data_IF_255607930615
#
_entry.id   IF_255607930615
#
_cell.length_a   1.000
_cell.length_b   1.000
_cell.length_c   1.000
_cell.angle_alpha   90.00
_cell.angle_beta   90.00
_cell.angle_gamma   90.00
#
_symmetry.space_group_name_H-M   'P 1'
#
loop_
_entity.id
_entity.type
_entity.pdbx_description
1 polymer ?
#
# COMPACT_ATOMS: atom_id res chain seq x y z
N UNK A 1 6.81 2.58 -3.24
CA UNK A 1 5.59 1.98 -3.22
C UNK A 1 4.65 1.59 -2.40
N UNK A 2 4.66 2.12 -0.91
CA UNK A 2 3.42 1.42 0.48
C UNK A 2 4.06 0.56 0.64
N UNK A 3 5.04 -0.43 0.26
CA UNK A 3 5.93 -1.25 1.01
C UNK A 3 5.92 -1.38 2.58
N UNK A 4 6.54 -1.66 3.82
CA UNK A 4 7.10 -1.25 4.95
C UNK A 4 8.15 -0.96 4.74
N UNK A 5 8.87 -0.33 5.17
CA UNK A 5 10.13 0.83 4.67
C UNK A 5 10.41 1.13 6.61
N UNK A 6 11.61 1.22 6.70
CA UNK A 6 12.27 1.72 8.06
C UNK A 6 11.06 1.72 9.28
N UNK A 7 10.63 2.42 10.23
CA UNK A 7 9.55 2.54 11.27
C UNK A 7 8.31 2.84 10.95
N UNK A 8 7.97 2.71 9.45
CA UNK A 8 6.93 2.44 9.44
C UNK A 8 5.91 1.13 9.64
N UNK A 9 5.02 1.37 10.67
CA UNK A 9 4.35 0.61 11.73
C UNK A 9 3.73 -0.78 10.63
N UNK A 10 2.77 -1.95 10.89
CA UNK A 10 2.40 -2.95 10.12
C UNK A 10 1.10 -2.11 9.26
N UNK A 11 0.38 -1.64 10.45
CA UNK A 11 -0.80 -0.81 10.43
C UNK A 11 -1.37 -0.02 8.82
N UNK A 12 -0.31 0.69 8.76
CA UNK A 12 -0.21 1.68 7.64
C UNK A 12 -0.19 0.32 6.43
N UNK A 13 0.45 -0.57 6.61
CA UNK A 13 0.37 -1.15 4.79
C UNK A 13 -0.74 -2.36 4.73
N UNK A 14 -1.34 -2.77 5.97
CA UNK A 14 -2.77 -3.36 6.00
C UNK A 14 -3.85 -2.82 6.06
N UNK A 15 -3.54 -1.09 6.13
CA UNK A 15 -4.81 -0.31 5.45
C UNK A 15 -5.00 -0.12 4.07
N UNK A 16 -4.01 -0.24 3.35
CA UNK A 16 -3.53 -0.50 2.21
C UNK A 16 -4.08 -2.02 1.16
N UNK A 17 -3.99 -2.85 1.93
CA UNK A 17 -4.12 -3.99 1.43
C UNK A 17 -5.73 -4.37 0.94
N UNK A 18 -6.01 -5.19 -0.19
CA UNK A 18 -6.94 -6.00 -0.24
C UNK A 18 -8.33 -6.28 0.53
N UNK A 19 -7.38 -7.05 1.50
CA UNK A 19 -8.21 -7.66 2.51
C UNK A 19 -8.73 -6.67 3.60
N UNK A 20 -8.01 -5.46 3.81
CA UNK A 20 -8.87 -4.36 4.31
C UNK A 20 -10.25 -3.92 3.36
N UNK A 21 -9.70 -3.21 2.62
CA UNK A 21 -11.02 -2.79 1.44
C UNK A 21 -12.22 -3.92 1.26
N UNK A 22 -12.15 -5.33 2.08
CA UNK A 22 -13.13 -6.04 1.80
C UNK A 22 -13.66 -5.92 3.23
N UNK A 23 -13.43 -5.88 4.15
CA UNK A 23 -13.55 -5.81 5.71
C UNK A 23 -12.98 -6.48 6.46
N UNK A 24 -12.15 -7.31 5.99
CA UNK A 24 -11.39 -8.29 6.85
C UNK A 24 -10.51 -7.21 8.24
N UNK A 25 -10.35 -7.73 9.12
CA UNK A 25 -9.57 -6.81 10.30
C UNK A 25 -8.68 -8.09 10.75
N UNK A 26 -7.86 -6.87 11.48
CA UNK A 26 -6.65 -7.76 12.29
C UNK A 26 -7.21 -9.29 13.20
N UNK A 27 -8.57 -9.50 13.63
CA UNK A 27 -8.95 -10.24 13.72
C UNK A 27 -9.35 -11.48 13.23
N UNK A 28 -9.70 -11.44 11.79
CA UNK A 28 -9.61 -12.20 11.26
C UNK A 28 -8.28 -12.93 11.13
N UNK A 29 -7.15 -12.80 11.34
CA UNK A 29 -5.99 -13.49 11.28
C UNK A 29 -5.41 -13.34 12.76
N UNK A 30 -5.69 -12.89 14.05
CA UNK A 30 -4.76 -12.57 14.68
C UNK A 30 -5.86 -13.47 16.18
N UNK A 31 -5.57 -14.05 17.06
CA UNK A 31 -6.47 -13.91 18.31
C UNK A 31 -5.69 -12.90 19.53
N UNK A 32 -6.78 -12.09 19.77
CA UNK A 32 -6.39 -10.79 20.71
C UNK A 32 -5.69 -11.07 22.04
N UNK A 33 -6.17 -12.39 22.54
CA UNK A 33 -6.04 -12.41 24.14
C UNK A 33 -4.89 -13.84 23.80
N UNK A 34 -4.35 -14.50 23.48
CA UNK A 34 -3.37 -15.38 22.62
C UNK A 34 -2.46 -15.19 22.08
N UNK A 35 -2.02 -13.85 21.58
CA UNK A 35 -0.91 -13.37 21.30
C UNK A 35 -0.40 -14.53 20.03
N UNK A 36 -1.66 -15.27 19.28
CA UNK A 36 -1.24 -16.13 18.42
C UNK A 36 -1.86 -15.66 17.38
N UNK A 37 -1.06 -16.16 15.70
CA UNK A 37 -2.65 -16.52 14.45
C UNK A 37 -3.78 -17.51 14.77
N UNK A 38 -4.62 -17.54 14.89
CA UNK A 38 -5.97 -18.47 14.53
C UNK A 38 -5.57 -19.90 13.71
N UNK A 39 -4.49 -19.66 12.80
CA UNK A 39 -4.16 -20.92 12.25
C UNK A 39 -2.85 -21.02 11.58
N UNK A 40 -1.82 -22.07 11.76
CA UNK A 40 -0.69 -21.94 11.11
C UNK A 40 0.10 -21.60 9.97
N UNK A 41 0.64 -21.07 8.88
CA UNK A 41 1.06 -21.64 7.99
C UNK A 41 0.17 -21.14 7.02
N UNK A 42 -0.07 -21.81 5.92
CA UNK A 42 -0.86 -21.20 4.62
C UNK A 42 -2.25 -21.45 5.06
N UNK A 43 -2.40 -22.26 6.06
CA UNK A 43 -3.91 -22.54 6.64
C UNK A 43 -4.89 -21.36 7.46
N UNK A 44 -3.47 -20.49 7.31
CA UNK A 44 -4.23 -18.96 7.76
C UNK A 44 -4.72 -18.12 6.43
N UNK A 45 -4.34 -18.05 5.47
CA UNK A 45 -4.62 -17.69 4.09
C UNK A 45 -5.61 -18.55 3.37
N UNK A 46 -5.62 -19.78 3.15
CA UNK A 46 -6.74 -20.22 2.77
C UNK A 46 -8.15 -20.89 3.85
N UNK A 47 -8.43 -19.73 4.76
CA UNK A 47 -9.34 -19.86 5.51
C UNK A 47 -10.54 -19.09 4.95
N UNK A 48 -9.77 -18.25 3.59
CA UNK A 48 -10.96 -17.17 2.75
C UNK A 48 -10.16 -17.69 1.09
N UNK A 49 -8.78 -18.05 0.95
CA UNK A 49 -8.05 -18.69 -0.39
C UNK A 49 -8.57 -19.70 -0.38
N UNK A 50 -8.71 -20.36 -1.64
CA UNK A 50 -9.04 -21.49 -2.11
C UNK A 50 -8.13 -22.26 -2.47
N UNK A 51 -7.36 -23.27 -1.25
CA UNK A 51 -6.95 -24.14 -1.51
C UNK A 51 -5.72 -25.03 -2.87
N UNK A 52 -6.78 -25.37 -2.75
CA UNK A 52 -6.91 -26.39 -3.57
C UNK A 52 -5.72 -25.55 -5.39
N UNK A 53 -6.16 -24.36 -5.40
CA UNK A 53 -5.94 -23.52 -6.44
C UNK A 53 -4.56 -22.10 -5.83
N UNK A 54 -4.48 -21.83 -4.55
CA UNK A 54 -3.18 -21.18 -4.69
C UNK A 54 -2.54 -21.63 -3.86
N UNK A 55 -2.23 -22.61 -2.89
CA UNK A 55 -1.62 -23.52 -1.56
C UNK A 55 -1.47 -24.54 -2.75
N UNK A 56 -1.01 -24.81 -4.13
CA UNK A 56 -0.24 -25.70 -4.90
C UNK A 56 0.76 -25.05 -5.44
N UNK A 57 1.97 -26.38 -5.60
CA UNK A 57 2.67 -25.97 -6.70
C UNK A 57 2.52 -25.12 -8.30
N UNK A 58 1.19 -25.35 -8.79
CA UNK A 58 1.11 -24.22 -10.11
C UNK A 58 0.76 -23.17 -9.98
N UNK A 59 1.08 -22.44 -8.95
CA UNK A 59 0.20 -21.38 -8.23
C UNK A 59 1.83 -20.81 -7.59
N UNK A 60 2.21 -21.20 -6.69
CA UNK A 60 3.48 -20.75 -5.88
C UNK A 60 4.97 -20.86 -6.74
N UNK A 61 5.25 -22.05 -7.13
CA UNK A 61 6.19 -22.19 -8.44
C UNK A 61 7.06 -22.87 -7.70
N UNK A 62 7.04 -23.04 -6.28
CA UNK A 62 8.15 -23.51 -5.71
C UNK A 62 7.98 -25.04 -5.30
N UNK A 63 8.83 -25.91 -4.91
CA UNK A 63 8.90 -26.80 -4.05
C UNK A 63 7.69 -27.11 -3.07
N UNK A 64 6.97 -28.04 -3.05
CA UNK A 64 6.12 -28.18 -1.62
C UNK A 64 6.50 -28.05 -0.59
N UNK A 65 6.14 -27.88 0.58
CA UNK A 65 6.87 -28.42 2.25
C UNK A 65 8.43 -26.70 1.85
N UNK A 66 8.59 -26.19 1.14
CA UNK A 66 9.73 -25.26 1.12
C UNK A 66 9.29 -23.99 1.47
N UNK A 67 10.74 -23.00 2.08
CA UNK A 67 10.10 -21.46 2.25
C UNK A 67 9.41 -20.84 1.26
N UNK A 68 9.21 -20.90 0.06
CA UNK A 68 8.96 -20.56 -0.93
C UNK A 68 7.52 -20.92 -1.16
N UNK A 69 7.25 -21.90 -0.14
CA UNK A 69 5.62 -22.57 -0.79
C UNK A 69 4.64 -21.74 0.18
N UNK A 70 5.57 -20.83 1.39
CA UNK A 70 4.74 -20.51 1.99
C UNK A 70 4.06 -18.80 1.38
N UNK A 71 2.60 -19.04 2.19
CA UNK A 71 2.52 -17.35 0.86
C UNK A 71 2.63 -16.32 1.41
N UNK A 72 3.04 -16.13 2.94
CA UNK A 72 3.75 -14.92 3.20
C UNK A 72 4.88 -14.60 3.18
N UNK A 73 5.91 -15.58 2.42
CA UNK A 73 7.40 -15.13 2.13
C UNK A 73 7.25 -14.46 0.70
N UNK A 74 6.15 -14.57 -0.17
CA UNK A 74 5.63 -13.55 -1.28
C UNK A 74 5.16 -12.40 -0.38
N UNK A 75 4.08 -12.73 -0.17
CA UNK A 75 2.64 -11.94 -0.13
C UNK A 75 3.45 -10.83 0.99
N UNK A 76 3.97 -11.31 2.29
CA UNK A 76 3.70 -10.71 3.45
C UNK A 76 5.22 -10.97 3.88
N UNK A 77 6.19 -10.05 2.87
CA UNK A 77 7.57 -9.81 3.06
C UNK A 77 8.07 -9.92 3.98
N UNK A 78 9.44 -10.33 5.11
CA UNK A 78 9.96 -9.34 6.05
C UNK A 78 10.64 -8.37 5.39
N UNK A 79 10.56 -6.89 6.39
CA UNK A 79 11.78 -6.05 6.45
C UNK A 79 12.03 -5.59 7.72
N UNK A 80 13.72 -5.99 8.07
CA UNK A 80 14.31 -5.81 9.16
C UNK A 80 14.08 -4.54 9.37
N UNK A 81 13.74 -4.08 10.97
CA UNK A 81 13.15 -2.71 11.67
C UNK A 81 14.26 -3.28 12.54
N UNK A 82 15.00 -1.29 12.53
CA UNK A 82 16.29 -1.28 13.19
C UNK A 82 17.18 -2.33 13.71
N UNK A 83 17.28 -2.87 12.21
CA UNK A 83 18.60 -4.12 12.01
C UNK A 83 18.23 -5.08 12.37
N UNK A 84 17.71 -5.63 13.61
CA UNK A 84 17.63 -6.79 14.19
C UNK A 84 15.34 -7.13 14.46
N UNK A 85 14.81 -6.49 13.84
CA UNK A 85 13.14 -6.43 14.38
C UNK A 85 12.84 -6.75 12.99
N UNK A 86 12.96 -8.25 12.31
CA UNK A 86 12.50 -8.43 11.17
C UNK A 86 10.51 -8.39 11.31
N UNK A 87 9.78 -7.37 10.75
CA UNK A 87 8.62 -7.07 10.61
C UNK A 87 7.46 -7.76 9.19
N UNK A 88 6.65 -8.50 9.08
CA UNK A 88 5.94 -8.76 8.15
C UNK A 88 5.51 -7.49 7.46
N UNK A 89 5.53 -7.17 6.24
CA UNK A 89 4.41 -6.40 5.39
C UNK A 89 3.01 -7.01 5.13
N UNK A 90 2.57 -6.15 5.84
CA UNK A 90 0.58 -6.65 6.19
C UNK A 90 -0.15 -6.00 4.71
N UNK A 91 0.78 -5.74 3.41
CA UNK A 91 -0.38 -4.87 2.50
C UNK A 91 -0.93 -6.42 1.33
N UNK A 92 -0.70 -7.51 1.69
CA UNK A 92 -0.48 -8.85 1.66
C UNK A 92 -0.47 -8.80 -0.35
N UNK A 93 0.14 -8.23 -0.32
CA UNK A 93 0.60 -7.86 -2.39
C UNK A 93 1.27 -8.86 -3.06
N UNK A 94 0.18 -8.90 -4.41
CA UNK A 94 1.08 -9.46 -5.20
C UNK A 94 2.75 -9.03 -5.85
N UNK A 95 3.48 -9.68 -5.24
CA UNK A 95 4.91 -8.73 -5.82
C UNK A 95 5.28 -8.64 -7.01
N UNK A 96 5.80 -7.25 -7.10
CA UNK A 96 6.19 -6.67 -8.16
C UNK A 96 7.80 -6.31 -8.27
N UNK A 97 8.16 -7.67 -9.02
CA UNK A 97 9.79 -7.20 -8.82
C UNK A 97 10.26 -6.86 -9.92
N UNK A 98 9.00 -6.50 -10.91
CA UNK A 98 9.67 -5.64 -12.63
C UNK A 98 9.75 -3.89 -11.65
N UNK A 99 9.15 -3.24 -10.90
CA UNK A 99 9.07 -2.25 -10.18
C UNK A 99 10.32 -1.92 -9.23
N UNK A 100 10.78 -3.15 -8.39
CA UNK A 100 11.76 -2.92 -7.46
C UNK A 100 12.83 -2.12 -7.56
N UNK A 101 13.31 -2.43 -8.96
CA UNK A 101 14.18 -1.95 -9.12
C UNK A 101 14.71 0.01 -9.25
N UNK A 102 13.39 0.26 -10.02
CA UNK A 102 13.57 1.74 -10.18
C UNK A 102 12.53 2.14 -9.05
N UNK A 103 11.82 1.91 -8.02
CA UNK A 103 11.33 2.43 -7.05
C UNK A 103 12.24 2.02 -6.00
N UNK A 104 13.48 1.30 -5.84
CA UNK A 104 14.47 0.81 -4.58
C UNK A 104 13.70 0.54 -3.91
N UNK A 105 12.28 -0.40 -4.05
CA UNK A 105 11.42 -1.49 -3.63
C UNK A 105 12.16 -2.92 -3.08
N UNK A 106 11.77 -2.91 -2.12
CA UNK A 106 12.04 -4.64 -1.23
C UNK A 106 11.59 -5.43 -2.52
N UNK A 107 12.28 -6.60 -2.27
CA UNK A 107 12.16 -7.24 -3.88
C UNK A 107 11.48 -9.42 -2.80
N UNK A 108 10.19 -9.87 -2.60
CA UNK A 108 10.73 -10.64 -1.87
C UNK A 108 10.88 -12.19 -2.35
N UNK A 109 10.96 -12.16 -3.96
CA UNK A 109 12.14 -12.97 -4.36
C UNK A 109 13.56 -12.65 -4.44
N UNK A 110 14.09 -11.93 -4.62
CA UNK A 110 15.86 -11.77 -4.41
C UNK A 110 16.26 -11.78 -2.73
N UNK A 111 14.83 -11.83 -1.89
CA UNK A 111 15.17 -12.22 -0.33
C UNK A 111 15.76 -13.37 -0.64
N UNK A 112 15.24 -14.35 -0.83
CA UNK A 112 15.87 -15.63 -1.13
C UNK A 112 17.14 -16.13 -1.96
N UNK A 113 16.68 -15.35 -3.00
CA UNK A 113 17.73 -15.56 -4.45
C UNK A 113 18.78 -14.50 -4.76
N UNK A 114 19.33 -14.64 -3.27
CA UNK A 114 20.43 -13.62 -3.18
C UNK A 114 21.46 -13.38 -4.46
N UNK A 115 22.12 -13.87 -5.24
CA UNK A 115 22.68 -13.92 -6.94
C UNK A 115 21.86 -13.66 -7.65
N UNK A 116 20.38 -13.46 -7.71
CA UNK A 116 19.92 -12.88 -8.59
C UNK A 116 19.05 -11.32 -8.64
N UNK A 117 19.13 -10.85 -9.76
CA UNK A 117 18.27 -9.42 -9.67
C UNK A 117 16.88 -9.43 -9.89
N UNK A 118 16.13 -8.06 -9.41
CA UNK A 118 14.87 -7.85 -9.62
C UNK A 118 14.50 -8.38 -11.38
N UNK A 119 14.91 -7.85 -12.28
CA UNK A 119 14.35 -7.81 -13.69
C UNK A 119 14.51 -9.72 -14.04
N UNK A 120 15.33 -10.77 -12.78
CA UNK A 120 15.30 -12.20 -13.28
C UNK A 120 14.11 -12.72 -12.71
N UNK A 121 13.62 -12.08 -11.35
CA UNK A 121 12.25 -12.60 -10.78
C UNK A 121 10.84 -11.79 -11.71
N UNK A 122 11.46 -10.80 -12.13
CA UNK A 122 9.80 -10.34 -13.33
C UNK A 122 9.78 -10.79 -13.98
N UNK A 123 11.25 -11.95 -15.06
CA UNK A 123 11.00 -12.44 -16.33
C UNK A 123 10.77 -13.85 -15.59
N UNK A 124 11.07 -14.44 -14.23
CA UNK A 124 10.37 -15.77 -14.34
C UNK A 124 9.01 -15.56 -13.90
N UNK A 125 8.08 -14.68 -13.45
CA UNK A 125 6.66 -14.60 -13.26
C UNK A 125 6.03 -14.24 -14.37
N UNK A 126 6.87 -13.59 -15.58
CA UNK A 126 6.41 -13.19 -17.30
C UNK A 126 6.00 -14.72 -17.38
N UNK A 127 7.18 -16.05 -17.77
CA UNK A 127 6.98 -17.03 -18.20
C UNK A 127 6.20 -18.11 -17.05
N UNK A 128 5.51 -17.75 -16.05
CA UNK A 128 4.58 -18.16 -14.99
C UNK A 128 3.22 -18.00 -14.95
N UNK A 129 3.26 -16.76 -15.22
CA UNK A 129 1.91 -16.16 -15.13
C UNK A 129 1.00 -15.16 -16.46
N UNK A 130 2.42 -15.55 -17.89
CA UNK A 130 1.92 -14.29 -18.92
C UNK A 130 2.46 -12.89 -18.44
N UNK A 131 1.84 -11.82 -19.57
CA UNK A 131 2.97 -10.47 -18.83
C UNK A 131 1.53 -9.79 -18.41
N UNK A 132 0.75 -9.96 -18.26
CA UNK A 132 -0.84 -9.28 -17.84
C UNK A 132 -0.57 -9.39 -16.48
N UNK A 133 0.26 -9.84 -15.26
CA UNK A 133 0.25 -9.81 -14.11
C UNK A 133 0.53 -8.52 -13.64
N UNK A 134 1.94 -8.22 -14.38
CA UNK A 134 2.35 -6.38 -14.14
C UNK A 134 1.39 -5.78 -15.29
N UNK A 135 0.80 -5.66 -15.93
CA UNK A 135 -0.38 -4.64 -15.92
C UNK A 135 -1.78 -4.08 -15.05
N UNK A 136 -1.68 -4.67 -14.09
CA UNK A 136 -2.62 -4.41 -12.95
C UNK A 136 -1.67 -2.70 -12.82
N UNK A 137 -2.85 -1.77 -12.12
CA UNK A 137 -2.71 -0.65 -11.73
C UNK A 137 -1.67 -0.66 -10.90
N UNK A 138 -1.11 -0.14 -10.24
CA UNK A 138 0.29 0.59 -9.41
C UNK A 138 0.47 1.55 -8.92
N UNK A 139 0.13 2.05 -7.84
CA UNK A 139 0.13 3.75 -7.07
C UNK A 139 1.95 3.77 -6.95
N UNK A 140 3.40 2.93 -7.07
CA UNK A 140 3.86 3.23 -6.42
C UNK A 140 4.94 3.98 -7.21
N UNK A 141 4.91 4.00 -9.01
CA UNK A 141 5.23 4.86 -9.48
C UNK A 141 5.17 6.41 -9.35
N UNK A 142 3.47 6.77 -9.19
CA UNK A 142 3.21 7.91 -9.01
C UNK A 142 3.75 8.59 -7.57
N UNK A 143 3.78 7.81 -6.63
CA UNK A 143 4.05 8.43 -5.14
C UNK A 143 5.35 8.58 -5.39
N UNK A 144 6.34 7.68 -5.92
CA UNK A 144 7.67 7.59 -6.37
C UNK A 144 7.72 8.85 -6.88
N UNK A 145 7.29 9.12 -7.89
CA UNK A 145 7.40 10.43 -9.06
C UNK A 145 7.21 11.73 -7.62
N UNK A 146 6.40 11.82 -7.29
CA UNK A 146 6.29 12.87 -6.18
C UNK A 146 7.31 12.89 -5.10
N UNK A 147 7.94 11.83 -4.90
CA UNK A 147 9.15 12.34 -4.14
C UNK A 147 10.33 12.85 -4.67
N UNK A 148 10.33 12.68 -6.09
CA UNK A 148 11.98 12.44 -7.05
C UNK A 148 11.59 13.90 -7.94
N UNK A 149 10.48 14.01 -8.49
CA UNK A 149 10.33 14.91 -9.76
C UNK A 149 9.53 16.21 -9.70
N UNK A 150 9.62 16.82 -8.05
CA UNK A 150 9.14 17.86 -7.79
C UNK A 150 7.30 18.30 -8.75
N UNK A 151 7.25 19.49 -8.83
CA UNK A 151 6.24 19.99 -8.93
C UNK A 151 5.24 19.08 -10.56
N UNK A 152 6.02 18.48 -11.31
CA UNK A 152 6.08 17.64 -12.51
C UNK A 152 5.31 16.26 -12.47
N UNK A 153 5.54 16.40 -11.10
CA UNK A 153 4.19 15.01 -10.55
C UNK A 153 3.13 15.45 -10.01
N UNK A 154 2.84 16.89 -9.45
CA UNK A 154 1.48 16.97 -9.68
C UNK A 154 0.26 16.50 -10.07
N UNK A 155 0.14 16.80 -11.29
CA UNK A 155 -0.71 16.02 -12.20
C UNK A 155 -1.26 14.68 -11.71
N UNK A 156 0.00 13.92 -11.69
CA UNK A 156 -0.46 12.12 -11.21
C UNK A 156 -0.65 12.60 -9.92
N UNK A 157 -0.42 12.96 -8.91
CA UNK A 157 -0.67 12.76 -7.54
C UNK A 157 -2.17 13.48 -7.38
N UNK A 158 -2.61 14.61 -8.22
CA UNK A 158 -3.83 15.05 -7.68
C UNK A 158 -5.06 13.78 -8.50
N UNK A 159 -4.75 13.64 -9.46
CA UNK A 159 -5.10 11.87 -10.29
C UNK A 159 -5.31 10.73 -8.95
N UNK A 160 -3.85 10.06 -8.60
CA UNK A 160 -4.66 9.63 -7.35
C UNK A 160 -5.02 9.94 -6.34
N UNK A 161 -4.68 10.75 -5.45
CA UNK A 161 -5.73 11.51 -4.56
C UNK A 161 -7.04 11.19 -4.51
N UNK A 162 -7.44 11.71 -6.05
CA UNK A 162 -8.90 11.40 -6.32
C UNK A 162 -9.41 10.29 -6.48
N UNK A 163 -9.15 9.58 -6.70
CA UNK A 163 -9.39 7.65 -7.27
C UNK A 163 -9.79 7.47 -6.09
N UNK A 164 -11.01 7.25 -6.32
CA UNK A 164 -11.75 6.39 -5.30
C UNK A 164 -11.61 5.08 -5.07
N UNK A 165 -11.39 4.14 -6.29
CA UNK A 165 -10.43 2.82 -5.88
C UNK A 165 -8.77 2.81 -5.57
N UNK A 166 -8.55 3.87 -5.33
CA UNK A 166 -7.24 3.89 -4.31
C UNK A 166 -7.59 3.84 -2.97
N UNK A 167 -6.77 3.16 -1.84
CA UNK A 167 -6.96 2.99 -0.75
C UNK A 167 -6.72 4.51 -0.26
N UNK A 168 -7.64 4.61 0.90
CA UNK A 168 -7.59 6.26 1.52
C UNK A 168 -5.98 7.08 2.11
N UNK A 169 -5.48 5.82 2.63
CA UNK A 169 -4.30 6.27 3.30
C UNK A 169 -3.17 6.57 1.78
N UNK A 170 -3.69 5.73 0.61
CA UNK A 170 -2.61 6.26 -0.56
C UNK A 170 -3.19 7.44 -1.21
N UNK A 171 -4.22 7.87 -1.26
CA UNK A 171 -4.93 8.78 -1.67
C UNK A 171 -4.71 10.19 -0.76
N UNK A 172 -4.31 9.81 0.41
CA UNK A 172 -3.91 10.64 1.62
C UNK A 172 -2.56 10.83 1.07
N UNK A 173 -1.47 9.99 1.18
CA UNK A 173 -0.40 10.32 0.92
C UNK A 173 0.05 11.00 -0.44
N UNK A 174 -1.07 10.31 -1.83
CA UNK A 174 -0.50 11.59 -2.87
C UNK A 174 -0.84 12.95 -2.75
N UNK A 175 -1.90 13.04 -1.78
CA UNK A 175 -2.00 14.79 -1.46
C UNK A 175 -1.25 15.71 -0.23
N UNK A 176 -0.80 14.58 0.60
CA UNK A 176 0.66 15.01 1.66
C UNK A 176 1.20 15.10 -0.25
N UNK A 177 2.24 14.35 -0.43
CA UNK A 177 3.44 14.56 -1.34
C UNK A 177 2.77 15.85 -2.54
N UNK A 178 1.90 16.32 -2.97
CA UNK A 178 1.08 17.60 -3.87
C UNK A 178 0.82 18.72 -3.04
N UNK A 179 1.40 19.02 -1.60
CA UNK A 179 1.20 20.05 -0.63
C UNK A 179 2.28 20.84 -1.09
N UNK A 180 3.55 20.75 -1.49
CA UNK A 180 4.51 21.85 -1.27
C UNK A 180 4.55 22.88 -2.70
N UNK A 181 3.45 21.95 -3.77
CA UNK A 181 3.44 22.44 -5.17
C UNK A 181 1.91 22.84 -5.12
N UNK A 182 0.87 23.33 -4.23
CA UNK A 182 -0.27 23.72 -4.24
C UNK A 182 -0.54 24.94 -4.13
N UNK A 183 -1.56 24.97 -4.94
CA UNK A 183 -1.89 26.61 -5.25
C UNK A 183 -3.27 26.92 -5.77
N UNK A 184 -3.83 28.30 -6.34
CA UNK A 184 -4.99 28.04 -6.96
C UNK A 184 -5.85 27.31 -8.07
N UNK A 185 -4.41 26.60 -8.66
CA UNK A 185 -5.67 25.29 -9.44
C UNK A 185 -5.25 24.13 -9.10
N UNK A 186 -5.09 23.98 -7.66
CA UNK A 186 -5.29 22.54 -6.90
C UNK A 186 -6.45 22.80 -5.66
N UNK A 187 -6.93 23.90 -5.97
CA UNK A 187 -8.03 24.20 -4.79
C UNK A 187 -9.47 23.69 -4.64
N UNK A 188 -9.89 23.45 -6.22
CA UNK A 188 -11.19 22.08 -6.62
C UNK A 188 -10.87 21.08 -6.02
N UNK A 189 -9.53 20.69 -6.29
CA UNK A 189 -9.16 19.25 -5.55
C UNK A 189 -9.09 19.09 -4.07
N UNK A 190 -8.36 20.49 -3.76
CA UNK A 190 -8.64 20.19 -2.10
C UNK A 190 -10.05 20.95 -1.26
N UNK A 191 -10.76 20.92 -2.27
CA UNK A 191 -12.29 21.09 -1.50
C UNK A 191 -13.16 19.80 -1.85
N UNK A 192 -13.11 19.05 -2.72
CA UNK A 192 -13.21 17.50 -3.22
C UNK A 192 -12.86 16.78 -1.79
N UNK A 193 -11.32 16.75 -1.76
CA UNK A 193 -11.43 16.01 -0.64
C UNK A 193 -11.03 16.60 1.06
N UNK A 194 -11.78 17.97 1.24
CA UNK A 194 -12.33 18.00 2.32
C UNK A 194 -13.60 17.40 2.71
N UNK A 195 -14.46 17.10 1.69
CA UNK A 195 -15.70 16.37 1.89
C UNK A 195 -15.39 14.93 2.08
N UNK A 196 -14.20 14.24 1.89
CA UNK A 196 -14.05 12.86 1.87
C UNK A 196 -14.71 12.10 2.98
N UNK A 197 -14.84 10.97 3.32
CA UNK A 197 -16.04 10.55 4.10
C UNK A 197 -14.66 10.04 5.19
N UNK A 198 -13.10 10.03 4.44
CA UNK A 198 -12.15 9.20 5.86
C UNK A 198 -11.35 10.44 6.03
N UNK A 199 -11.10 10.29 7.08
CA UNK A 199 -10.46 11.49 7.86
C UNK A 199 -8.85 11.76 7.27
N UNK A 200 -8.25 11.12 6.90
CA UNK A 200 -6.51 10.88 6.74
C UNK A 200 -6.72 11.64 5.34
N UNK A 201 -7.56 11.55 4.20
CA UNK A 201 -7.81 11.95 3.21
C UNK A 201 -8.47 13.84 3.31
N UNK A 202 -9.31 14.21 4.57
CA UNK A 202 -9.31 15.38 5.15
C UNK A 202 -8.47 15.47 5.95
N UNK A 203 -7.40 15.30 6.38
CA UNK A 203 -6.14 15.99 7.01
C UNK A 203 -5.28 16.17 6.05
N UNK A 204 -5.15 15.25 4.93
CA UNK A 204 -4.16 15.78 4.14
C UNK A 204 -4.41 16.63 2.81
N UNK A 205 -6.00 17.03 2.48
CA UNK A 205 -6.76 17.60 2.01
C UNK A 205 -6.39 19.44 2.88
N UNK A 206 -6.26 18.90 4.24
CA UNK A 206 -6.03 20.61 4.71
C UNK A 206 -4.48 20.91 4.41
N UNK A 207 -3.81 20.41 4.46
CA UNK A 207 -2.30 20.53 4.22
C UNK A 207 -2.30 21.64 3.03
N UNK A 208 -3.15 21.54 1.88
CA UNK A 208 -3.10 21.40 0.64
C UNK A 208 -3.88 22.96 0.53
N UNK A 209 -4.78 23.14 1.59
CA UNK A 209 -5.02 24.66 1.92
C UNK A 209 -4.36 25.72 2.37
N UNK A 210 -3.54 25.31 3.67
CA UNK A 210 -2.76 25.75 4.80
C UNK A 210 -1.78 27.45 3.62
N UNK A 211 -1.28 26.74 2.90
CA UNK A 211 -0.35 27.44 1.84
C UNK A 211 -1.18 28.77 1.09
N UNK A 212 -2.57 28.69 0.95
CA UNK A 212 -3.61 29.76 0.23
C UNK A 212 -3.61 30.89 0.68
N UNK A 213 -4.10 32.14 0.71
CA UNK A 213 -4.85 33.14 1.13
C UNK A 213 -5.52 33.13 2.43
N UNK A 214 -5.60 34.19 3.16
CA UNK A 214 -6.29 33.98 4.68
C UNK A 214 -8.22 34.00 3.95
N UNK A 215 -8.14 34.18 2.87
CA UNK A 215 -10.20 34.33 2.05
C UNK A 215 -10.05 32.73 1.93
N UNK A 216 -9.40 32.03 1.39
CA UNK A 216 -9.42 30.30 1.09
C UNK A 216 -9.32 29.67 2.39
N UNK A 217 -8.16 30.21 2.81
CA UNK A 217 -8.43 29.33 4.64
C UNK A 217 -9.40 29.53 5.00
N UNK A 218 -9.83 30.69 5.07
CA UNK A 218 -11.18 30.57 5.89
C UNK A 218 -12.44 29.68 5.53
N UNK A 219 -12.90 29.90 4.32
CA UNK A 219 -13.75 29.32 3.49
C UNK A 219 -13.64 27.70 3.41
N UNK A 220 -12.26 26.94 3.78
CA UNK A 220 -12.49 25.76 3.54
C UNK A 220 -11.91 24.95 5.09
N UNK A 221 -11.79 25.66 6.28
CA UNK A 221 -11.83 25.49 7.46
C UNK A 221 -13.10 25.11 8.27
N UNK A 222 -14.15 25.56 7.36
CA UNK A 222 -14.86 24.80 8.15
C UNK A 222 -15.50 23.76 7.80
N UNK A 223 -15.33 22.91 6.77
CA UNK A 223 -15.66 21.51 6.12
C UNK A 223 -14.73 20.94 7.40
N UNK A 224 -16.61 20.23 7.94
CA UNK A 224 -16.56 19.01 8.95
C UNK A 224 -15.48 18.79 10.49
N UNK A 225 -16.02 20.17 11.13
CA UNK A 225 -15.61 19.34 12.53
C UNK A 225 -16.50 18.92 12.99
N UNK A 226 -16.93 17.45 12.80
CA UNK A 226 -18.30 16.91 13.09
C UNK A 226 -17.45 16.16 14.58
N UNK A 227 -17.16 17.21 15.44
CA UNK A 227 -17.34 16.42 17.21
C UNK A 227 -18.45 15.56 16.63
N UNK A 228 -18.03 14.23 16.88
CA UNK A 228 -18.71 12.77 17.67
C UNK A 228 -19.50 13.50 18.78
N UNK A 229 -20.27 13.80 18.74
CA UNK A 229 -20.83 14.39 20.53
C UNK A 229 -21.25 12.55 20.07
N UNK A 230 -20.87 12.02 21.03
CA UNK A 230 -21.22 10.77 21.48
C UNK A 230 -23.03 10.57 22.07
N UNK A 231 -23.97 10.03 21.29
CA UNK A 231 -25.11 9.96 21.57
C UNK A 231 -25.29 8.33 21.80
#
# INVERSE_FOLDING_TARGET
DGQQREEVYVWGSFLQSRMHQNGVTCMDCHEPHAQKLRAEGNALCTRCHNAAEFDAPKHHKHLAGGKGAECVTCHMPTQDYMVIHARQDHSMRVPRPDLSASLGSPNACTQCHKDKQPAWAAKAMDSWYGKAWRERPSYGPTLHAGTTQGASALPRLLELARNPAAPAIVRATAATLAQPHAGPGTLQAAREMLQDPDPLVRIAARGMVTPMDPVNRMLHAALRVDYLVLR
#
